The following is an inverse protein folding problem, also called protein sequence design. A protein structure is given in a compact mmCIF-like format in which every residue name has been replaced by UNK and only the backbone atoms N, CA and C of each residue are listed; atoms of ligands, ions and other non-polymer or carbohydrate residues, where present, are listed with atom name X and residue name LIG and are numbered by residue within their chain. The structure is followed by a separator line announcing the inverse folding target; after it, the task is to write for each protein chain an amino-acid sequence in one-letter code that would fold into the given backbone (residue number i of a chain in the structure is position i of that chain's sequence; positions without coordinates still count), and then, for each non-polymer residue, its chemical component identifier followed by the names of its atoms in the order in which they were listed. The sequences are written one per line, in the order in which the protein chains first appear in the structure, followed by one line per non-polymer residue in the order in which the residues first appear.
data_IF_751116520577
#
_entry.id   IF_751116520577
#
_cell.length_a   1.000
_cell.length_b   1.000
_cell.length_c   1.000
_cell.angle_alpha   90.00
_cell.angle_beta   90.00
_cell.angle_gamma   90.00
#
_symmetry.space_group_name_H-M   'P 1'
#
loop_
_entity.id
_entity.type
_entity.pdbx_description
1 polymer ?
#
# COMPACT_ATOMS: atom_id res chain seq x y z
N UNK A 1 -12.47 -7.14 11.59
CA UNK A 1 -12.02 -6.19 12.35
C UNK A 1 -12.54 -4.85 13.25
N UNK A 2 -12.96 -4.30 12.26
CA UNK A 2 -13.56 -2.85 12.84
C UNK A 2 -14.82 -2.49 12.02
N UNK A 3 -15.65 -1.94 12.55
CA UNK A 3 -16.88 -1.16 11.99
C UNK A 3 -16.93 -0.32 10.91
N UNK A 4 -16.79 -0.40 9.64
CA UNK A 4 -16.46 0.77 8.70
C UNK A 4 -17.89 0.61 8.12
N UNK A 5 -18.34 2.07 7.46
CA UNK A 5 -19.34 2.30 6.86
C UNK A 5 -19.08 2.22 5.00
N UNK A 6 -17.39 2.35 4.95
CA UNK A 6 -17.00 2.03 3.57
C UNK A 6 -15.51 2.34 3.32
N UNK A 7 -14.86 1.15 2.38
CA UNK A 7 -13.26 1.69 2.16
C UNK A 7 -13.30 1.91 0.38
N UNK A 8 -12.49 2.80 0.14
CA UNK A 8 -11.68 2.50 -1.31
C UNK A 8 -10.52 2.55 -1.79
N UNK A 9 -9.92 1.91 -2.16
CA UNK A 9 -8.72 1.59 -2.66
C UNK A 9 -8.16 1.64 -4.07
N UNK A 10 -7.63 2.63 -4.61
CA UNK A 10 -6.82 2.64 -6.24
C UNK A 10 -5.47 2.41 -5.94
N UNK A 11 -5.03 2.10 -6.90
CA UNK A 11 -3.36 1.44 -6.85
C UNK A 11 -3.27 1.53 -8.38
N UNK A 12 -2.60 2.19 -8.92
CA UNK A 12 -1.84 2.58 -10.73
C UNK A 12 -0.59 1.32 -10.59
N UNK A 13 -0.52 1.44 -12.07
CA UNK A 13 0.24 0.42 -12.63
C UNK A 13 0.73 0.88 -13.86
N UNK A 14 1.72 0.77 -14.52
CA UNK A 14 2.75 1.10 -15.42
C UNK A 14 3.81 2.04 -15.05
N UNK A 15 4.29 3.04 -16.36
CA UNK A 15 5.18 4.06 -16.32
C UNK A 15 4.84 4.65 -15.22
N UNK A 16 5.94 5.55 -14.29
CA UNK A 16 5.34 6.49 -13.35
C UNK A 16 7.00 6.78 -12.92
N UNK A 17 7.31 8.54 -12.79
CA UNK A 17 7.88 8.95 -12.72
C UNK A 17 8.01 9.77 -10.93
N UNK A 18 9.33 9.52 -10.39
CA UNK A 18 9.15 10.20 -8.75
C UNK A 18 8.05 11.55 -8.52
N UNK A 19 7.39 11.28 -7.92
CA UNK A 19 6.36 12.30 -7.13
C UNK A 19 5.18 12.26 -7.48
N UNK A 20 4.78 10.76 -8.46
CA UNK A 20 3.43 10.46 -8.71
C UNK A 20 2.94 9.93 -8.04
N UNK A 21 1.66 9.53 -7.77
CA UNK A 21 0.84 9.64 -6.54
C UNK A 21 0.98 7.87 -7.21
N UNK A 22 1.02 6.74 -6.51
CA UNK A 22 0.97 5.07 -6.77
C UNK A 22 -0.44 4.86 -6.57
N UNK A 23 -0.50 5.04 -5.04
CA UNK A 23 -1.71 4.28 -4.39
C UNK A 23 -2.35 5.12 -3.51
N UNK A 24 -4.14 5.26 -2.95
CA UNK A 24 -4.70 5.59 -2.02
C UNK A 24 -5.48 4.39 -1.59
N UNK A 25 -5.75 5.09 0.14
CA UNK A 25 -6.85 3.93 0.68
C UNK A 25 -7.22 5.13 1.06
N UNK A 26 -8.94 4.99 1.56
CA UNK A 26 -9.97 5.60 1.92
C UNK A 26 -10.62 4.62 2.91
N UNK A 27 -10.86 5.78 4.07
CA UNK A 27 -11.85 4.52 4.98
C UNK A 27 -13.09 5.70 5.47
N UNK A 28 -13.90 4.87 5.47
CA UNK A 28 -15.46 5.74 6.49
C UNK A 28 -15.73 4.72 7.48
N UNK A 29 -15.94 5.41 8.67
CA UNK A 29 -16.58 4.76 9.64
C UNK A 29 -17.17 5.76 10.82
N UNK A 30 -18.31 5.68 11.65
CA UNK A 30 -18.70 6.55 12.56
C UNK A 30 -17.36 7.13 13.67
N UNK A 31 -16.72 5.96 14.15
CA UNK A 31 -15.75 6.40 15.28
C UNK A 31 -14.47 6.50 14.47
N UNK A 32 -13.72 7.36 14.66
CA UNK A 32 -12.37 7.74 13.58
C UNK A 32 -11.24 6.80 13.98
N UNK A 33 -10.93 6.49 15.41
CA UNK A 33 -10.05 5.55 15.69
C UNK A 33 -10.43 3.77 14.36
N UNK A 34 -11.70 3.33 14.25
CA UNK A 34 -11.98 2.58 13.40
C UNK A 34 -11.92 2.77 11.74
N UNK A 35 -11.58 3.81 11.22
CA UNK A 35 -10.93 4.51 10.12
C UNK A 35 -9.48 4.55 10.22
N UNK A 36 -9.05 5.16 10.98
CA UNK A 36 -7.80 5.18 11.29
C UNK A 36 -6.78 3.59 10.87
N UNK A 37 -7.07 2.96 11.89
CA UNK A 37 -6.52 1.43 12.49
C UNK A 37 -7.00 1.03 10.80
N UNK A 38 -8.11 0.72 10.44
CA UNK A 38 -8.44 -0.04 9.28
C UNK A 38 -7.77 0.33 8.10
N UNK A 39 -7.56 1.78 7.24
CA UNK A 39 -6.72 2.35 6.64
C UNK A 39 -5.29 2.03 6.88
N UNK A 40 -4.68 2.06 8.16
CA UNK A 40 -3.63 1.76 8.49
C UNK A 40 -3.07 0.35 7.83
N UNK A 41 -4.27 -0.67 8.56
CA UNK A 41 -4.08 -2.25 8.39
C UNK A 41 -3.96 -2.27 7.15
N UNK A 42 -5.04 -2.27 6.42
CA UNK A 42 -5.09 -1.84 4.72
C UNK A 42 -3.88 -1.48 3.94
N UNK A 43 -2.92 -0.34 4.10
CA UNK A 43 -2.32 0.00 3.36
C UNK A 43 -0.98 -1.57 3.78
N UNK A 44 -0.67 -1.57 5.34
CA UNK A 44 0.06 -3.01 5.36
C UNK A 44 -0.06 -3.68 4.66
N UNK A 45 -1.32 -3.99 4.85
CA UNK A 45 -1.76 -5.67 4.05
C UNK A 45 -1.10 -5.64 2.38
N UNK A 46 -1.52 -4.23 1.74
CA UNK A 46 -1.62 -4.33 0.12
C UNK A 46 -0.01 -4.14 -0.48
N UNK A 47 1.04 -3.80 0.83
CA UNK A 47 2.20 -3.24 1.03
C UNK A 47 2.59 -4.66 1.06
N UNK A 48 2.58 -6.11 1.63
CA UNK A 48 3.16 -6.88 1.79
C UNK A 48 2.78 -8.42 0.98
N UNK A 49 0.96 -8.24 0.59
CA UNK A 49 0.48 -9.22 -0.07
C UNK A 49 -0.16 -9.05 -1.39
N UNK A 50 -0.19 -7.79 -2.02
CA UNK A 50 -0.77 -7.60 -3.00
C UNK A 50 0.97 -7.48 -4.36
N UNK A 51 0.34 -8.41 -5.21
CA UNK A 51 0.91 -8.89 -6.15
C UNK A 51 1.90 -7.96 -7.33
N UNK A 52 2.94 -7.24 -6.72
CA UNK A 52 3.25 -5.90 -7.52
C UNK A 52 4.45 -6.25 -7.41
N UNK A 53 5.04 -5.87 -8.80
CA UNK A 53 6.68 -5.87 -8.54
C UNK A 53 7.06 -4.36 -9.05
N UNK A 54 8.03 -3.49 -8.94
CA UNK A 54 8.47 -2.29 -9.11
C UNK A 54 9.92 -2.90 -10.35
N UNK A 55 10.00 -2.28 -11.00
CA UNK A 55 11.57 -2.31 -12.10
C UNK A 55 11.82 -0.92 -12.33
N UNK A 56 12.66 -0.57 -12.07
CA UNK A 56 13.26 0.59 -11.89
C UNK A 56 14.33 1.02 -12.99
N UNK A 57 14.16 1.98 -13.92
CA UNK A 57 15.10 2.20 -15.16
C UNK A 57 15.93 3.44 -14.70
N UNK A 58 17.06 2.93 -15.12
CA UNK A 58 18.50 4.17 -14.88
C UNK A 58 19.30 4.09 -15.79
N UNK A 59 20.17 4.40 -15.93
CA UNK A 59 21.45 4.87 -16.86
C UNK A 59 22.25 3.53 -16.53
N UNK A 60 22.74 2.89 -15.64
CA UNK A 60 23.06 1.94 -15.61
C UNK A 60 22.51 0.67 -15.57
N UNK A 61 21.35 0.78 -16.22
CA UNK A 61 20.04 -0.08 -16.91
C UNK A 61 18.87 -0.10 -16.17
N UNK A 62 18.50 -1.74 -16.13
CA UNK A 62 16.97 -2.03 -15.44
C UNK A 62 17.16 -2.44 -14.53
N UNK A 63 16.85 -2.48 -13.12
CA UNK A 63 16.58 -3.46 -12.00
C UNK A 63 15.41 -3.57 -11.55
N UNK A 64 15.22 -4.47 -10.85
CA UNK A 64 13.47 -5.41 -10.32
C UNK A 64 13.72 -4.72 -8.70
N UNK A 65 13.31 -3.96 -8.44
CA UNK A 65 13.68 -3.48 -6.84
C UNK A 65 12.71 -4.85 -5.98
N UNK A 66 13.72 -5.15 -4.98
CA UNK A 66 13.12 -6.53 -3.64
C UNK A 66 12.16 -5.95 -2.80
N UNK A 67 11.17 -6.87 -2.30
CA UNK A 67 10.32 -6.60 -1.62
C UNK A 67 11.43 -6.69 0.16
N UNK A 68 10.91 -5.51 0.77
CA UNK A 68 11.70 -5.44 2.19
C UNK A 68 10.68 -5.93 3.43
N UNK A 69 11.90 -6.85 4.32
CA UNK A 69 11.44 -7.54 5.61
C UNK A 69 10.35 -6.73 6.01
N UNK A 70 10.74 -5.19 6.21
CA UNK A 70 9.69 -4.36 7.09
C UNK A 70 8.41 -4.57 6.50
N UNK A 71 8.06 -4.75 5.36
CA UNK A 71 6.73 -4.88 5.35
C UNK A 71 5.73 -5.76 5.84
N UNK A 72 6.68 -6.94 5.58
CA UNK A 72 5.89 -8.31 6.45
C UNK A 72 6.11 -8.31 7.66
N UNK A 73 6.92 -7.29 8.49
CA UNK A 73 6.81 -7.37 9.82
C UNK A 73 5.50 -6.21 10.21
N UNK A 74 5.25 -5.09 9.35
CA UNK A 74 4.75 -3.85 9.71
C UNK A 74 2.96 -5.06 9.63
N UNK A 75 3.20 -6.24 9.02
CA UNK A 75 1.67 -6.94 9.11
C UNK A 75 1.45 -8.30 10.08
N UNK A 76 2.37 -7.83 10.84
CA UNK A 76 2.95 -8.63 12.22
C UNK A 76 1.68 -8.23 13.14
N UNK A 77 1.85 -6.93 13.09
CA UNK A 77 1.09 -5.90 14.30
C UNK A 77 0.05 -6.59 14.22
N UNK A 78 -0.95 -6.76 13.16
CA UNK A 78 -2.44 -6.76 12.97
C UNK A 78 -2.58 -8.34 13.15
#
# INVERSE_FOLDING_TARGET
RWSLDDAMIIHRHGRMVPGEQIMMVATAARHRENAFQAAEFLMDYLKSRAPFWKKEFGADGDAWVAAKDEDETALRRW
#
